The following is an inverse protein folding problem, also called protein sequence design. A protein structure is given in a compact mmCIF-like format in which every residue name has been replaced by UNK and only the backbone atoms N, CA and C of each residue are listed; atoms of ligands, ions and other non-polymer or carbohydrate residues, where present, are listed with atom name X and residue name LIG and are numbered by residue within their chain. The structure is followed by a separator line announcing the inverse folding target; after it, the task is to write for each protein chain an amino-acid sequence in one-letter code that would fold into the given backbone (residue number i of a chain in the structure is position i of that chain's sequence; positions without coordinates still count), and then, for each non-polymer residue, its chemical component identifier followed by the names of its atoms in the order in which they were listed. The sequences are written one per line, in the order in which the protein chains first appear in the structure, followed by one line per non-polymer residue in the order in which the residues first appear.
data_IF_698463636962
#
_entry.id   IF_698463636962
#
_cell.length_a   1.000
_cell.length_b   1.000
_cell.length_c   1.000
_cell.angle_alpha   90.00
_cell.angle_beta   90.00
_cell.angle_gamma   90.00
#
_symmetry.space_group_name_H-M   'P 1'
#
loop_
_entity.id
_entity.type
_entity.pdbx_description
1 polymer ?
#
# COMPACT_ATOMS: atom_id res chain seq x y z
N UNK A 1 4.89 -9.95 -22.91
CA UNK A 1 5.15 -8.87 -21.72
C UNK A 1 4.51 -8.82 -20.43
N UNK A 2 4.69 -8.94 -19.42
CA UNK A 2 3.92 -8.75 -17.61
C UNK A 2 4.76 -8.02 -16.90
N UNK A 3 3.82 -7.66 -16.06
CA UNK A 3 5.10 -6.61 -14.88
C UNK A 3 4.56 -7.16 -13.72
N UNK A 4 6.32 -7.53 -13.00
CA UNK A 4 5.79 -7.49 -11.77
C UNK A 4 5.85 -5.98 -11.02
N UNK A 5 4.93 -5.94 -9.96
CA UNK A 5 5.51 -4.69 -9.05
C UNK A 5 5.64 -5.21 -7.25
N UNK A 6 6.75 -5.09 -7.25
CA UNK A 6 7.44 -5.28 -5.95
C UNK A 6 7.51 -4.02 -4.94
N UNK A 7 6.65 -3.59 -4.07
CA UNK A 7 6.40 -2.65 -3.18
C UNK A 7 5.25 -2.70 -2.03
N UNK A 8 5.16 -1.91 -1.47
CA UNK A 8 4.52 -1.03 -0.12
C UNK A 8 3.13 -1.31 -0.89
N UNK A 9 2.16 -1.63 0.57
CA UNK A 9 0.84 -1.92 0.32
C UNK A 9 0.26 -1.07 2.14
N UNK A 10 -0.53 0.02 1.63
CA UNK A 10 -0.38 0.81 3.42
C UNK A 10 -1.73 0.70 3.27
N UNK A 11 -2.46 0.85 4.57
CA UNK A 11 -3.98 1.34 4.69
C UNK A 11 -3.65 3.04 5.58
N UNK A 12 -4.08 3.34 4.60
CA UNK A 12 -4.38 5.31 5.01
C UNK A 12 -5.45 5.77 5.74
N UNK A 13 -5.26 5.86 7.06
CA UNK A 13 -6.26 6.43 7.86
C UNK A 13 -5.85 8.02 7.72
N UNK A 14 -7.15 8.95 7.08
CA UNK A 14 -7.13 10.05 7.32
C UNK A 14 -8.10 10.91 7.82
N UNK A 15 -7.64 11.73 8.44
CA UNK A 15 -8.04 12.25 9.71
C UNK A 15 -8.52 13.79 9.13
N UNK A 16 -9.70 14.54 8.79
CA UNK A 16 -10.18 15.97 8.30
C UNK A 16 -10.09 16.75 9.83
N UNK A 17 -9.19 17.66 10.15
CA UNK A 17 -8.72 18.68 10.98
C UNK A 17 -8.93 20.00 10.44
N UNK A 18 -9.44 20.93 11.74
CA UNK A 18 -9.46 22.53 11.19
C UNK A 18 -7.80 22.67 10.87
N UNK A 19 -7.03 22.58 12.36
CA UNK A 19 -5.56 22.43 11.78
C UNK A 19 -4.62 21.24 12.37
N UNK A 20 -3.41 21.13 11.68
CA UNK A 20 -2.56 20.15 11.95
C UNK A 20 -2.36 19.97 13.53
N UNK A 21 -2.25 19.24 14.21
CA UNK A 21 -2.25 19.46 15.93
C UNK A 21 -0.73 19.09 16.39
N UNK A 22 -0.60 20.54 17.09
CA UNK A 22 0.47 20.53 17.55
C UNK A 22 1.00 19.67 19.09
N UNK A 23 2.51 19.77 19.37
CA UNK A 23 2.65 18.79 20.53
C UNK A 23 1.66 19.69 21.49
N UNK A 24 1.24 18.45 22.59
CA UNK A 24 0.59 18.60 23.63
C UNK A 24 -1.01 19.29 23.27
N UNK A 25 -1.44 19.44 21.95
CA UNK A 25 -2.85 19.84 21.62
C UNK A 25 -3.68 18.52 21.47
N UNK A 26 -4.59 18.86 21.98
CA UNK A 26 -5.82 17.81 21.68
C UNK A 26 -6.72 18.45 21.09
N UNK A 27 -7.28 18.10 20.00
CA UNK A 27 -8.28 18.21 19.23
C UNK A 27 -9.28 17.18 18.53
N UNK A 28 -10.74 17.82 17.95
CA UNK A 28 -11.74 16.75 17.38
C UNK A 28 -11.44 16.98 15.94
N UNK A 29 -11.16 15.44 15.41
CA UNK A 29 -11.46 15.59 14.18
C UNK A 29 -12.64 15.60 13.55
N UNK A 30 -13.05 16.66 12.23
CA UNK A 30 -14.19 16.49 11.46
C UNK A 30 -14.70 15.54 10.75
N UNK A 31 -13.81 14.61 10.52
CA UNK A 31 -14.10 13.60 9.70
C UNK A 31 -12.82 12.45 9.53
N UNK A 32 -13.10 10.84 9.64
CA UNK A 32 -12.51 9.82 9.31
C UNK A 32 -12.31 9.48 8.15
N UNK A 33 -11.33 9.32 7.01
CA UNK A 33 -11.48 7.83 6.02
C UNK A 33 -10.70 7.06 6.00
N UNK A 34 -10.66 6.04 5.41
CA UNK A 34 -9.90 4.68 5.27
C UNK A 34 -9.59 4.58 3.40
N UNK A 35 -8.44 4.68 3.72
CA UNK A 35 -7.48 3.94 1.69
C UNK A 35 -7.36 3.67 1.81
N UNK A 36 -7.06 2.49 0.78
CA UNK A 36 -6.19 1.79 0.53
C UNK A 36 -4.74 2.22 -0.87
N UNK A 37 -3.84 2.19 0.30
CA UNK A 37 -2.67 3.28 -0.34
C UNK A 37 -1.26 2.52 -0.31
N UNK A 38 -0.07 3.05 -0.61
CA UNK A 38 1.27 2.54 -0.48
C UNK A 38 1.38 2.64 -2.62
N UNK A 39 3.27 3.29 -2.25
CA UNK A 39 4.04 3.40 -3.40
C UNK A 39 3.53 2.11 -4.37
N UNK A 40 4.10 0.94 -4.08
CA UNK A 40 3.57 0.02 -4.94
C UNK A 40 2.10 -0.57 -4.99
N UNK A 41 0.85 -0.31 -4.22
CA UNK A 41 -0.38 -0.73 -4.59
C UNK A 41 -0.88 0.29 -5.86
N UNK A 42 -0.35 1.46 -5.58
CA UNK A 42 -0.89 2.46 -6.64
C UNK A 42 -0.12 2.40 -8.12
N UNK A 43 1.35 2.02 -7.58
CA UNK A 43 1.85 1.41 -9.15
C UNK A 43 1.40 0.33 -9.69
N UNK A 44 0.75 -0.63 -8.94
CA UNK A 44 0.17 -1.95 -9.38
C UNK A 44 -1.04 -1.23 -10.03
N UNK A 45 -1.74 -1.03 -9.48
CA UNK A 45 -3.34 0.01 -10.00
C UNK A 45 -3.43 0.40 -11.28
N UNK A 46 -2.81 1.56 -11.33
CA UNK A 46 -2.07 2.42 -12.67
C UNK A 46 -1.64 1.85 -13.75
N UNK A 47 -1.00 0.47 -13.55
CA UNK A 47 -0.19 -0.30 -14.57
C UNK A 47 -1.21 -1.48 -15.51
N UNK A 48 -2.34 -1.86 -14.43
CA UNK A 48 -3.21 -2.83 -14.74
C UNK A 48 -4.65 -1.67 -15.17
N UNK A 49 -4.92 -0.90 -14.84
CA UNK A 49 -5.91 0.51 -15.83
C UNK A 49 -5.13 0.79 -17.39
N UNK A 50 -3.65 0.86 -17.40
CA UNK A 50 -3.15 1.06 -18.39
C UNK A 50 -3.37 -0.37 -19.48
N UNK A 51 -3.41 -1.58 -19.08
CA UNK A 51 -3.97 -2.33 -19.59
C UNK A 51 -2.68 -3.30 -19.65
N UNK A 52 -2.02 -3.56 -18.70
CA UNK A 52 -0.63 -4.62 -18.35
C UNK A 52 -1.20 -5.41 -17.48
N UNK A 53 -0.77 -6.85 -18.10
CA UNK A 53 -1.00 -7.57 -16.92
C UNK A 53 0.37 -7.42 -15.91
N UNK A 54 -0.33 -7.35 -15.20
CA UNK A 54 0.38 -7.34 -14.01
C UNK A 54 0.29 -8.08 -12.47
N UNK A 55 1.14 -8.44 -11.68
CA UNK A 55 1.08 -8.91 -10.30
C UNK A 55 2.03 -8.27 -9.54
N UNK A 56 1.05 -8.07 -8.00
CA UNK A 56 1.87 -7.63 -7.14
C UNK A 56 2.27 -8.37 -6.21
N UNK A 57 3.67 -8.31 -5.48
CA UNK A 57 4.47 -8.89 -5.05
C UNK A 57 4.56 -8.08 -3.32
N UNK A 58 4.15 -8.17 -2.33
CA UNK A 58 4.48 -7.58 -0.49
C UNK A 58 3.86 -8.54 0.04
N UNK A 59 3.61 -7.61 1.26
CA UNK A 59 3.42 -8.47 2.25
C UNK A 59 2.08 -7.46 3.33
N UNK A 60 0.80 -8.32 3.48
CA UNK A 60 0.10 -7.54 4.61
C UNK A 60 0.13 -8.50 5.59
N UNK A 61 -0.78 -7.81 6.51
CA UNK A 61 -1.35 -8.81 7.71
C UNK A 61 -2.67 -8.56 8.19
N UNK A 62 -2.88 -8.12 9.57
CA UNK A 62 -3.96 -7.45 9.91
C UNK A 62 -4.83 -6.58 9.23
N UNK A 63 -5.83 -6.44 9.18
CA UNK A 63 -6.91 -5.27 8.48
C UNK A 63 -6.06 -4.85 6.38
N UNK A 64 -5.16 -6.48 6.61
CA UNK A 64 -5.21 -5.72 4.95
C UNK A 64 -5.95 -6.12 3.99
N UNK A 65 -6.84 -6.77 4.25
CA UNK A 65 -7.93 -6.80 3.13
C UNK A 65 -8.35 -5.82 2.20
N UNK A 66 -8.71 -4.75 2.60
CA UNK A 66 -8.84 -3.98 2.23
C UNK A 66 -8.22 -3.18 0.49
N UNK A 67 -6.59 -3.38 0.96
CA UNK A 67 -5.63 -3.46 0.09
C UNK A 67 -5.77 -4.54 -1.11
N UNK A 68 -6.10 -6.07 -0.91
CA UNK A 68 -6.20 -6.79 -1.72
C UNK A 68 -6.94 -7.15 -2.33
N UNK A 69 -8.58 -6.58 -2.10
CA UNK A 69 -9.49 -6.20 -2.80
C UNK A 69 -9.64 -4.78 -3.82
N UNK A 70 -8.79 -4.42 -3.15
CA UNK A 70 -8.03 -2.59 -4.07
C UNK A 70 -7.58 -3.49 -5.68
N UNK A 71 -6.39 -4.00 -5.21
CA UNK A 71 -5.58 -4.98 -6.50
C UNK A 71 -6.52 -5.33 -7.03
N UNK A 72 -7.31 -6.45 -6.64
CA UNK A 72 -8.02 -7.67 -7.29
C UNK A 72 -9.18 -6.55 -8.48
N UNK A 73 -9.87 -5.71 -7.63
CA UNK A 73 -10.75 -5.70 -8.23
C UNK A 73 -10.49 -4.17 -9.15
N UNK A 74 -8.95 -4.09 -9.62
CA UNK A 74 -8.55 -2.70 -10.27
C UNK A 74 -7.64 -4.25 -11.39
N UNK A 75 -8.23 -5.72 -11.21
CA UNK A 75 -7.05 -6.57 -12.54
C UNK A 75 -5.92 -6.83 -12.10
N UNK A 76 -5.48 -6.54 -11.06
CA UNK A 76 -3.96 -7.07 -10.34
C UNK A 76 -4.20 -8.54 -10.01
N UNK A 77 -3.28 -9.01 -10.32
CA UNK A 77 -2.86 -10.70 -9.48
C UNK A 77 -2.49 -10.45 -8.44
N UNK A 78 -2.55 -10.89 -7.41
CA UNK A 78 -2.66 -11.30 -6.02
C UNK A 78 -2.14 -12.32 -5.00
N UNK A 79 -1.53 -13.27 -6.43
CA UNK A 79 -1.03 -14.26 -5.93
C UNK A 79 -0.06 -14.58 -5.20
N UNK A 80 0.80 -13.60 -5.28
CA UNK A 80 2.46 -13.05 -4.86
C UNK A 80 2.34 -12.90 -3.55
N UNK A 81 1.18 -12.20 -3.37
CA UNK A 81 1.22 -11.65 -1.73
C UNK A 81 0.99 -12.19 -0.81
N UNK A 82 2.02 -11.90 0.21
CA UNK A 82 1.81 -12.90 1.53
C UNK A 82 1.57 -12.33 2.54
N UNK A 83 0.51 -13.29 3.52
CA UNK A 83 0.30 -12.66 4.91
C UNK A 83 1.21 -13.13 5.69
N UNK A 84 1.08 -12.17 6.70
CA UNK A 84 1.75 -12.54 8.19
C UNK A 84 0.89 -12.43 8.98
N UNK A 85 1.02 -12.39 10.71
CA UNK A 85 0.82 -12.24 11.82
C UNK A 85 1.32 -11.15 12.10
N UNK A 86 1.36 -10.11 11.99
CA UNK A 86 1.99 -9.33 12.07
C UNK A 86 0.96 -7.52 11.61
N UNK A 87 1.05 -6.53 12.13
CA UNK A 87 -0.03 -5.70 11.29
C UNK A 87 0.60 -4.87 10.15
N UNK A 88 -0.27 -4.94 9.33
CA UNK A 88 -0.14 -4.18 8.09
C UNK A 88 0.18 -2.93 8.14
N UNK A 89 1.16 -2.81 7.15
CA UNK A 89 1.93 -1.01 7.14
C UNK A 89 0.74 -0.21 7.37
N UNK A 90 0.47 0.55 7.69
CA UNK A 90 -0.17 1.95 7.31
C UNK A 90 0.29 3.58 7.74
N UNK A 91 -0.80 4.47 7.75
CA UNK A 91 0.08 5.80 8.02
C UNK A 91 -1.69 6.47 8.71
N UNK A 92 -0.85 7.45 9.24
CA UNK A 92 -2.01 8.45 10.02
C UNK A 92 -1.35 9.97 9.12
N UNK A 93 -2.56 9.86 8.96
CA UNK A 93 -2.71 11.44 7.85
C UNK A 93 -3.42 12.40 8.40
N UNK A 94 -3.17 13.44 8.76
CA UNK A 94 -3.77 14.86 8.90
C UNK A 94 -4.20 15.60 8.34
N UNK A 95 -5.06 15.97 7.50
CA UNK A 95 -5.27 16.96 6.89
C UNK A 95 -6.02 18.62 6.78
N UNK A 96 -5.70 19.24 6.93
CA UNK A 96 -6.48 20.68 7.66
C UNK A 96 -7.11 21.06 6.19
N UNK A 97 -7.64 22.36 6.91
CA UNK A 97 -8.82 23.36 6.16
C UNK A 97 -8.56 23.20 4.92
N UNK A 98 -7.02 23.83 4.69
CA UNK A 98 -5.97 24.50 3.77
C UNK A 98 -5.65 23.82 2.76
N UNK A 99 -5.78 21.72 3.32
CA UNK A 99 -4.98 20.66 2.37
C UNK A 99 -3.61 20.66 2.71
N UNK A 100 -3.43 20.85 3.53
CA UNK A 100 -2.26 20.77 4.19
C UNK A 100 -2.14 19.43 5.12
N UNK A 101 -0.96 18.75 4.42
CA UNK A 101 -0.90 17.11 5.26
C UNK A 101 0.57 17.46 6.34
N UNK A 102 0.41 15.94 7.43
CA UNK A 102 1.38 15.55 8.20
C UNK A 102 0.84 14.11 7.92
N UNK A 103 1.94 13.21 7.92
CA UNK A 103 1.77 11.99 7.67
C UNK A 103 2.57 11.29 8.83
N UNK A 104 2.49 10.07 9.66
CA UNK A 104 2.66 9.34 10.08
C UNK A 104 2.89 7.65 9.41
N UNK A 105 4.12 7.28 8.96
CA UNK A 105 4.12 5.94 8.61
C UNK A 105 4.73 5.13 9.46
N UNK A 106 3.64 3.65 9.69
CA UNK A 106 3.92 2.43 10.20
C UNK A 106 4.38 1.37 9.47
N UNK A 107 5.48 1.43 9.29
CA UNK A 107 5.93 0.71 8.08
C UNK A 107 5.47 -1.39 8.45
N UNK A 108 4.82 -1.62 9.40
CA UNK A 108 4.61 -2.98 9.62
C UNK A 108 5.24 -4.22 8.84
N UNK A 109 4.05 -4.92 7.81
CA UNK A 109 4.63 -5.98 6.92
C UNK A 109 5.46 -5.27 5.86
N UNK A 110 5.71 -4.11 5.54
CA UNK A 110 6.13 -3.98 4.50
C UNK A 110 8.08 -3.81 4.88
N UNK A 111 8.04 -3.67 5.95
CA UNK A 111 9.50 -4.13 6.64
C UNK A 111 9.97 -5.82 6.68
N UNK A 112 9.11 -6.55 6.23
CA UNK A 112 9.64 -7.97 6.43
C UNK A 112 9.47 -8.65 5.23
N UNK A 113 9.92 -7.98 4.06
CA UNK A 113 10.62 -8.54 2.84
C UNK A 113 11.83 -9.10 3.17
N UNK A 114 11.86 -10.42 2.89
CA UNK A 114 13.22 -11.11 2.49
C UNK A 114 14.00 -11.69 1.15
N UNK A 115 15.37 -11.31 1.42
CA UNK A 115 16.01 -12.22 -0.16
C UNK A 115 14.65 -13.55 -0.84
N UNK A 116 15.07 -14.15 0.49
CA UNK A 116 14.16 -15.72 -0.17
C UNK A 116 12.58 -15.00 -0.89
N UNK A 117 12.13 -14.46 -0.32
CA UNK A 117 10.59 -13.69 -0.43
C UNK A 117 11.33 -13.09 -2.19
N UNK A 118 11.76 -12.45 -2.72
CA UNK A 118 12.34 -11.92 -3.33
C UNK A 118 12.57 -12.52 -4.10
N UNK A 119 13.41 -13.91 -4.19
CA UNK A 119 13.93 -14.85 -5.30
C UNK A 119 12.40 -15.86 -5.67
N UNK A 120 11.41 -15.95 -5.06
CA UNK A 120 10.36 -16.46 -4.97
C UNK A 120 9.67 -15.66 -5.76
N UNK A 121 9.34 -14.54 -5.61
CA UNK A 121 8.46 -14.05 -6.51
C UNK A 121 8.97 -13.41 -7.86
N UNK A 122 10.38 -13.34 -8.20
CA UNK A 122 10.85 -13.43 -9.77
C UNK A 122 10.82 -14.47 -9.97
N UNK A 123 10.90 -15.28 -9.44
CA UNK A 123 11.26 -16.79 -10.38
C UNK A 123 10.22 -17.15 -11.56
N UNK A 124 9.19 -16.35 -11.70
CA UNK A 124 7.95 -16.91 -12.24
C UNK A 124 8.07 -15.63 -13.47
N UNK A 125 8.87 -15.26 -13.80
CA UNK A 125 9.27 -13.74 -14.53
C UNK A 125 10.66 -13.65 -14.97
N UNK A 126 10.72 -13.63 -15.94
CA UNK A 126 12.08 -13.20 -17.70
C UNK A 126 11.96 -12.82 -18.66
N UNK A 127 12.86 -12.34 -19.38
CA UNK A 127 13.64 -11.78 -20.42
C UNK A 127 11.53 -11.34 -21.17
N UNK A 128 11.96 -9.80 -21.44
CA UNK A 128 10.97 -9.12 -21.91
C UNK A 128 9.66 -8.83 -21.21
N UNK A 129 10.05 -9.42 -19.95
CA UNK A 129 9.10 -8.77 -18.90
C UNK A 129 9.74 -7.65 -17.97
N UNK A 130 8.59 -6.90 -16.66
CA UNK A 130 9.06 -5.49 -16.27
C UNK A 130 9.33 -6.07 -14.62
N UNK A 131 9.49 -5.20 -14.31
CA UNK A 131 9.90 -5.29 -13.15
C UNK A 131 9.97 -3.97 -12.42
N UNK A 132 8.89 -3.22 -11.73
CA UNK A 132 8.77 -2.15 -11.20
C UNK A 132 9.14 -2.12 -9.40
N UNK A 133 9.78 -1.21 -8.73
CA UNK A 133 10.23 -1.09 -7.25
C UNK A 133 9.72 0.22 -7.09
#
# INVERSE_FOLDING_TARGET
MKALCFGSMNIDYVYSLDHIVGPGETIFSTGREIFAGGKGLNQSVAMAKAGLPVWHAGICGAGGELLVETLESSGVNTSLIRHEDTPTGHTIIQVDAKGQNCIIVYGGTNRRITPEYIAEALSGFGEGDMVLL
#
